data_IF_951678544940
#
_entry.id   IF_951678544940
#
_cell.length_a   1.000
_cell.length_b   1.000
_cell.length_c   1.000
_cell.angle_alpha   90.00
_cell.angle_beta   90.00
_cell.angle_gamma   90.00
#
_symmetry.space_group_name_H-M   'P 1'
#
loop_
_entity.id
_entity.type
_entity.pdbx_description
1 polymer ?
#
# COMPACT_ATOMS: atom_id res chain seq x y z
N UNK A 1 -48.07 67.21 -44.35
CA UNK A 1 -47.65 66.65 -46.31
C UNK A 1 -46.83 65.75 -45.88
N UNK A 2 -46.81 64.57 -46.22
CA UNK A 2 -45.50 63.48 -46.43
C UNK A 2 -45.04 62.67 -45.21
N UNK A 3 -45.80 61.26 -44.88
CA UNK A 3 -45.69 60.33 -45.05
C UNK A 3 -44.60 60.03 -45.53
N UNK A 4 -43.58 58.84 -45.23
CA UNK A 4 -42.82 57.75 -45.33
C UNK A 4 -42.72 56.54 -44.43
N UNK A 5 -43.26 55.63 -44.43
CA UNK A 5 -42.75 54.05 -43.66
C UNK A 5 -41.42 53.94 -43.92
N UNK A 6 -41.02 53.09 -42.28
CA UNK A 6 -40.07 52.39 -42.61
C UNK A 6 -40.45 51.05 -42.04
N UNK A 7 -40.18 50.32 -42.63
CA UNK A 7 -40.23 48.81 -42.41
C UNK A 7 -39.43 47.99 -41.02
N UNK A 8 -40.39 47.50 -40.28
CA UNK A 8 -39.69 46.46 -39.49
C UNK A 8 -38.64 45.61 -40.40
N UNK A 9 -37.33 45.34 -39.86
CA UNK A 9 -37.10 44.16 -39.88
C UNK A 9 -36.49 43.59 -38.95
N UNK A 10 -37.12 42.34 -38.48
CA UNK A 10 -36.91 41.20 -37.39
C UNK A 10 -35.65 40.93 -37.35
N UNK A 11 -34.80 41.31 -36.81
CA UNK A 11 -33.46 39.81 -36.63
C UNK A 11 -33.85 38.71 -35.16
N UNK A 12 -34.07 37.36 -35.90
CA UNK A 12 -34.51 36.74 -35.12
C UNK A 12 -32.88 36.34 -34.70
N UNK A 13 -32.34 36.74 -33.53
CA UNK A 13 -30.99 35.86 -32.74
C UNK A 13 -31.38 35.10 -32.09
N UNK A 14 -30.89 33.68 -33.00
CA UNK A 14 -30.59 32.13 -32.53
C UNK A 14 -30.09 32.30 -31.42
N UNK A 15 -30.80 31.82 -29.82
CA UNK A 15 -29.77 32.12 -28.97
C UNK A 15 -29.33 30.84 -29.02
N UNK A 16 -27.99 30.21 -28.96
CA UNK A 16 -27.46 28.80 -28.88
C UNK A 16 -26.98 29.12 -27.44
N UNK A 17 -28.42 27.76 -26.74
CA UNK A 17 -27.96 27.37 -25.28
C UNK A 17 -26.80 26.76 -25.64
N UNK A 18 -25.61 26.77 -24.96
CA UNK A 18 -24.52 26.39 -24.65
C UNK A 18 -24.79 25.80 -23.40
N UNK A 19 -25.25 23.99 -23.56
CA UNK A 19 -25.76 22.97 -22.65
C UNK A 19 -24.06 22.41 -21.94
N UNK A 20 -23.68 23.10 -20.72
CA UNK A 20 -22.26 23.01 -20.51
C UNK A 20 -22.60 21.26 -18.84
N UNK A 21 -22.09 20.47 -20.19
CA UNK A 21 -22.11 19.32 -19.29
C UNK A 21 -21.11 19.10 -18.70
N UNK A 22 -21.55 19.59 -17.22
CA UNK A 22 -20.24 19.50 -16.20
C UNK A 22 -20.48 17.66 -16.10
N UNK A 23 -19.64 17.39 -16.50
CA UNK A 23 -19.26 15.60 -15.64
C UNK A 23 -18.55 15.70 -14.68
N UNK A 24 -19.29 15.71 -13.75
CA UNK A 24 -18.84 15.59 -12.56
C UNK A 24 -18.42 14.25 -11.88
N UNK A 25 -17.10 14.01 -11.99
CA UNK A 25 -16.59 12.87 -12.26
C UNK A 25 -16.91 12.59 -10.52
N UNK A 26 -17.51 11.70 -10.46
CA UNK A 26 -17.33 11.13 -8.64
C UNK A 26 -16.23 10.24 -8.80
N UNK A 27 -14.98 10.57 -8.96
CA UNK A 27 -13.55 9.54 -8.78
C UNK A 27 -13.98 9.18 -6.78
N UNK A 28 -14.77 8.13 -7.01
CA UNK A 28 -14.37 7.62 -5.75
C UNK A 28 -13.13 7.40 -5.33
N UNK A 29 -12.62 8.14 -4.36
CA UNK A 29 -11.23 7.93 -3.64
C UNK A 29 -11.23 6.47 -3.93
N UNK A 30 -10.85 5.44 -3.73
CA UNK A 30 -10.58 4.18 -3.65
C UNK A 30 -9.28 4.39 -2.42
N UNK A 31 -9.94 4.74 -1.09
CA UNK A 31 -9.28 4.35 0.10
C UNK A 31 -8.70 3.12 0.20
N UNK A 32 -8.04 2.58 -1.22
CA UNK A 32 -6.95 1.64 -0.77
C UNK A 32 -5.55 1.91 -0.92
N UNK A 33 -4.92 1.55 0.15
CA UNK A 33 -3.59 1.69 0.00
C UNK A 33 -3.11 1.42 -0.72
N UNK A 34 -2.01 2.13 -1.79
CA UNK A 34 -0.22 2.22 -2.90
C UNK A 34 0.02 0.76 -1.74
N UNK A 35 1.26 -0.13 -2.92
CA UNK A 35 2.36 -0.22 -2.20
C UNK A 35 2.81 -0.88 -3.67
N UNK A 36 4.06 -0.36 -3.72
CA UNK A 36 4.93 -0.76 -4.84
C UNK A 36 5.29 -2.32 -4.54
N UNK A 37 4.98 -3.37 -5.53
CA UNK A 37 4.82 -4.83 -5.78
C UNK A 37 6.34 -4.93 -6.26
N UNK A 38 7.33 -5.52 -4.89
CA UNK A 38 8.64 -6.47 -5.51
C UNK A 38 9.05 -7.10 -6.43
N UNK A 39 10.04 -7.45 -7.21
CA UNK A 39 10.24 -8.13 -8.22
C UNK A 39 11.31 -9.07 -8.32
N UNK A 40 10.93 -10.24 -7.06
CA UNK A 40 11.99 -10.85 -6.76
C UNK A 40 12.04 -12.63 -7.76
N UNK A 41 13.48 -13.07 -8.16
CA UNK A 41 13.40 -14.47 -8.47
C UNK A 41 12.19 -15.36 -8.24
N UNK A 42 12.10 -16.05 -9.22
CA UNK A 42 11.31 -17.63 -9.07
C UNK A 42 10.54 -18.08 -7.59
N UNK A 43 12.04 -18.70 -7.19
CA UNK A 43 12.33 -19.09 -6.09
C UNK A 43 11.65 -18.05 -4.42
N UNK A 44 12.09 -16.62 -5.00
CA UNK A 44 11.52 -16.20 -3.73
C UNK A 44 9.79 -16.01 -3.65
N UNK A 45 9.41 -15.90 -4.89
CA UNK A 45 7.78 -15.53 -5.73
C UNK A 45 7.62 -16.93 -4.98
N UNK A 46 7.51 -18.14 -4.92
CA UNK A 46 7.17 -19.13 -4.60
C UNK A 46 7.25 -19.27 -2.77
N UNK A 47 8.03 -18.65 -2.14
CA UNK A 47 7.72 -18.18 -0.91
C UNK A 47 6.89 -17.65 -0.76
N UNK A 48 7.32 -16.33 -1.31
CA UNK A 48 5.97 -15.26 -1.04
C UNK A 48 4.42 -15.44 -1.09
N UNK A 49 4.57 -16.38 -2.16
CA UNK A 49 3.27 -16.71 -2.60
C UNK A 49 2.63 -18.04 -1.26
N UNK A 50 3.08 -18.62 -0.81
CA UNK A 50 3.41 -19.64 0.46
C UNK A 50 3.11 -19.04 1.56
N UNK A 51 3.74 -17.48 1.65
CA UNK A 51 3.47 -16.43 2.75
C UNK A 51 2.08 -16.05 2.56
N UNK A 52 1.56 -15.47 1.23
CA UNK A 52 0.18 -15.14 1.43
C UNK A 52 -1.21 -16.03 1.26
N UNK A 53 -0.46 -16.84 1.37
CA UNK A 53 -1.59 -18.01 2.13
C UNK A 53 -1.67 -18.24 3.46
N UNK A 54 -0.96 -18.09 4.31
CA UNK A 54 -0.64 -18.42 5.11
C UNK A 54 -1.60 -16.96 6.00
N UNK A 55 -1.21 -15.80 5.46
CA UNK A 55 -1.52 -14.63 6.66
C UNK A 55 -2.74 -14.39 7.11
N UNK A 56 -2.82 -14.02 8.27
CA UNK A 56 -4.14 -13.77 9.10
C UNK A 56 -5.09 -12.90 8.31
N UNK A 57 -6.19 -13.23 8.28
CA UNK A 57 -7.81 -12.43 8.03
C UNK A 57 -7.22 -11.09 8.74
N UNK A 58 -6.60 -11.11 9.92
CA UNK A 58 -6.97 -9.54 10.82
C UNK A 58 -5.60 -9.66 11.26
N UNK A 59 -5.02 -8.20 11.17
CA UNK A 59 -3.44 -7.87 12.25
C UNK A 59 -3.32 -6.92 12.69
N UNK A 60 -3.37 -6.78 14.18
CA UNK A 60 -3.39 -5.63 14.94
C UNK A 60 -5.30 -5.44 15.16
N UNK A 61 -6.02 -6.53 15.08
CA UNK A 61 -7.22 -6.02 15.12
C UNK A 61 -7.52 -5.70 13.79
N UNK A 62 -7.45 -5.33 12.67
CA UNK A 62 -7.59 -4.72 11.23
C UNK A 62 -7.97 -5.70 10.42
N UNK A 63 -8.74 -5.51 9.76
CA UNK A 63 -9.87 -6.94 8.81
C UNK A 63 -8.64 -6.58 7.50
N UNK A 64 -8.16 -7.84 6.58
CA UNK A 64 -7.44 -7.61 5.85
C UNK A 64 -8.33 -6.54 4.45
N UNK A 65 -6.92 -5.95 3.60
CA UNK A 65 -7.45 -4.78 3.04
C UNK A 65 -6.26 -4.38 1.97
N UNK A 66 -6.21 -5.56 0.68
CA UNK A 66 -5.02 -5.57 0.10
C UNK A 66 -4.72 -4.00 -0.51
N UNK A 67 -3.34 -4.17 -0.74
CA UNK A 67 -2.96 -2.53 -1.65
C UNK A 67 -2.94 -2.45 -3.12
N UNK A 68 -3.29 -1.52 -3.84
CA UNK A 68 -3.19 -1.39 -5.44
C UNK A 68 -2.09 -1.49 -5.85
N UNK A 69 -1.16 -1.83 -6.79
CA UNK A 69 -1.89 -2.89 -7.22
C UNK A 69 -1.98 -4.18 -6.56
N UNK A 70 -3.00 -5.21 -6.62
CA UNK A 70 -3.36 -6.51 -5.79
C UNK A 70 -1.91 -7.30 -6.76
N UNK A 71 -1.41 -8.24 -5.52
CA UNK A 71 -0.52 -8.99 -5.89
C UNK A 71 -0.23 -9.91 -4.89
N UNK A 72 0.27 -11.10 -5.49
CA UNK A 72 0.59 -12.46 -3.92
C UNK A 72 1.72 -12.20 -3.21
N UNK A 73 2.42 -11.08 -3.59
CA UNK A 73 3.40 -10.09 -2.95
C UNK A 73 3.58 -9.54 -1.97
N UNK A 74 2.31 -8.85 -2.38
CA UNK A 74 1.72 -8.07 -0.82
C UNK A 74 0.34 -7.68 -0.46
N UNK A 75 0.73 -7.16 1.44
CA UNK A 75 -0.73 -7.53 1.05
C UNK A 75 -1.35 -6.37 2.34
N UNK A 76 -2.41 -6.02 3.02
CA UNK A 76 -2.60 -4.73 3.84
C UNK A 76 -3.69 -4.81 5.07
N UNK A 77 -3.74 -4.46 5.96
CA UNK A 77 -5.03 -4.48 6.76
C UNK A 77 -5.13 -2.90 7.39
N UNK A 78 -6.71 -2.41 7.51
CA UNK A 78 -7.14 -1.48 7.82
C UNK A 78 -6.60 -0.40 7.08
N UNK A 79 -6.75 0.90 7.76
CA UNK A 79 -6.66 2.33 7.15
C UNK A 79 -6.88 3.18 8.33
N UNK A 80 -5.40 3.79 8.30
CA UNK A 80 -4.25 3.56 7.08
C UNK A 80 -3.49 2.47 7.72
N UNK A 81 -3.53 1.93 6.53
CA UNK A 81 -3.01 0.39 6.33
C UNK A 81 -1.63 -0.01 7.07
N UNK A 82 -1.39 -1.38 7.23
CA UNK A 82 -0.44 -1.95 7.40
C UNK A 82 -0.44 -2.31 6.41
N UNK A 83 1.62 -2.40 5.86
CA UNK A 83 1.93 -2.98 4.55
C UNK A 83 2.63 -4.01 5.09
N UNK A 84 2.83 -5.47 4.10
CA UNK A 84 3.48 -6.22 4.06
C UNK A 84 3.77 -6.48 2.54
N UNK A 85 5.11 -6.67 2.33
CA UNK A 85 5.60 -6.66 0.76
C UNK A 85 6.50 -7.74 0.93
N UNK A 86 6.75 -9.20 0.23
CA UNK A 86 7.29 -10.04 0.48
C UNK A 86 8.40 -10.30 -1.39
N UNK A 87 9.56 -10.14 -0.60
CA UNK A 87 10.47 -10.59 -1.89
C UNK A 87 10.91 -9.12 -1.78
N UNK A 88 11.30 -8.07 -0.88
CA UNK A 88 12.19 -6.80 -1.05
C UNK A 88 13.54 -7.10 -1.44
N UNK A 89 14.37 -6.24 -1.79
CA UNK A 89 15.45 -6.23 -1.95
C UNK A 89 16.27 -5.99 -0.39
N UNK A 90 17.39 -6.86 -0.21
CA UNK A 90 17.78 -6.37 1.34
C UNK A 90 17.84 -4.97 1.50
N UNK A 91 17.80 -4.21 2.85
CA UNK A 91 17.98 -3.04 2.94
C UNK A 91 19.38 -2.94 3.21
N UNK A 92 20.39 -1.81 2.83
CA UNK A 92 21.47 -1.65 3.14
C UNK A 92 21.86 -1.47 4.68
N UNK A 93 20.63 -0.47 5.48
CA UNK A 93 21.19 -0.50 6.74
C UNK A 93 21.66 -1.44 7.24
N UNK A 94 21.45 -3.32 6.90
CA UNK A 94 21.30 -4.65 7.22
C UNK A 94 23.13 -4.59 7.61
N UNK A 95 23.59 -3.40 6.81
CA UNK A 95 25.35 -3.78 6.95
C UNK A 95 26.00 -2.99 7.95
N UNK A 96 24.71 -2.22 8.88
CA UNK A 96 25.57 -1.29 9.65
C UNK A 96 25.60 -1.99 10.92
N UNK A 97 26.21 -2.01 11.72
CA UNK A 97 26.35 -2.67 12.58
C UNK A 97 25.60 -2.04 14.19
N UNK A 98 24.78 -0.89 13.93
CA UNK A 98 24.66 -0.04 15.09
C UNK A 98 23.13 -0.17 14.72
N UNK A 99 22.56 -1.12 13.71
CA UNK A 99 21.32 -0.90 13.22
C UNK A 99 20.46 -1.69 14.15
N UNK A 100 19.00 -1.37 14.41
CA UNK A 100 18.38 -1.56 15.22
C UNK A 100 17.61 -2.77 14.87
N UNK A 101 17.90 -3.35 15.86
CA UNK A 101 17.22 -5.14 15.22
C UNK A 101 16.10 -5.56 16.66
N UNK A 102 15.19 -6.26 16.31
CA UNK A 102 14.25 -6.62 17.70
C UNK A 102 14.06 -8.12 17.03
N UNK A 103 13.62 -9.05 17.93
CA UNK A 103 13.12 -10.21 17.74
C UNK A 103 11.48 -10.28 18.15
N UNK A 104 10.76 -10.83 17.71
CA UNK A 104 9.21 -11.01 17.64
C UNK A 104 9.09 -12.58 17.71
N UNK A 105 8.59 -13.12 18.43
CA UNK A 105 7.95 -15.01 18.25
C UNK A 105 8.74 -15.52 17.32
N UNK A 106 10.51 -15.02 17.94
CA UNK A 106 11.49 -16.19 16.59
C UNK A 106 11.49 -15.86 15.58
N UNK A 107 10.91 -14.51 15.15
CA UNK A 107 11.79 -14.11 13.24
C UNK A 107 12.36 -12.44 14.35
N UNK A 108 13.46 -12.30 13.43
CA UNK A 108 14.57 -11.06 13.67
C UNK A 108 14.14 -10.08 12.59
N UNK A 109 13.88 -8.88 13.01
CA UNK A 109 13.39 -7.76 12.34
C UNK A 109 14.39 -6.64 12.19
N UNK A 110 15.21 -6.26 11.51
CA UNK A 110 15.61 -4.98 10.89
C UNK A 110 14.56 -4.21 11.34
N UNK A 111 14.90 -3.19 12.17
CA UNK A 111 13.83 -2.02 12.98
C UNK A 111 14.25 -0.35 11.92
N UNK A 112 13.38 0.09 11.15
CA UNK A 112 13.92 1.32 10.47
C UNK A 112 12.45 2.63 11.29
N UNK A 113 13.10 3.77 11.64
CA UNK A 113 12.63 4.65 11.87
C UNK A 113 11.88 5.91 10.64
N UNK A 114 10.71 5.76 9.94
CA UNK A 114 10.95 6.62 8.50
C UNK A 114 10.81 8.19 9.12
N UNK A 115 10.50 8.90 8.29
CA UNK A 115 11.06 10.19 8.04
C UNK A 115 9.78 10.81 8.65
N UNK A 116 8.54 9.92 7.72
CA UNK A 116 6.65 10.66 7.78
C UNK A 116 6.36 9.96 9.69
N UNK A 117 7.20 9.23 10.43
CA UNK A 117 7.21 8.71 11.70
C UNK A 117 6.34 7.32 11.83
N UNK A 118 6.28 7.05 10.54
CA UNK A 118 5.91 5.62 10.20
C UNK A 118 7.52 4.38 10.63
N UNK A 119 7.30 3.03 10.81
CA UNK A 119 8.15 2.05 11.16
C UNK A 119 7.93 1.41 10.16
N UNK A 120 9.15 0.66 9.46
CA UNK A 120 9.45 -0.49 8.88
C UNK A 120 10.47 -1.42 9.18
N UNK A 121 9.92 -2.62 9.44
CA UNK A 121 10.51 -4.00 9.54
C UNK A 121 11.16 -4.47 8.67
N UNK A 122 11.57 -5.23 8.53
CA UNK A 122 12.38 -5.88 7.40
C UNK A 122 13.42 -7.50 8.34
N UNK A 123 12.22 -8.63 7.42
CA UNK A 123 12.68 -10.10 8.19
C UNK A 123 14.65 -9.44 8.04
N UNK A 124 15.25 -10.34 9.47
CA UNK A 124 16.80 -10.93 9.11
C UNK A 124 16.65 -12.27 9.10
N UNK A 125 18.00 -12.98 8.46
CA UNK A 125 17.83 -14.78 8.42
C UNK A 125 16.94 -15.37 7.93
N UNK A 126 16.30 -14.79 6.73
CA UNK A 126 15.21 -15.28 6.02
C UNK A 126 15.65 -16.02 4.82
N UNK A 127 15.14 -17.02 3.90
CA UNK A 127 15.47 -17.14 2.78
C UNK A 127 14.34 -16.31 1.46
N UNK A 128 13.70 -15.15 2.48
CA UNK A 128 12.79 -14.16 1.33
C UNK A 128 12.96 -12.83 2.44
N UNK A 129 13.41 -11.63 1.99
CA UNK A 129 13.19 -10.39 3.21
C UNK A 129 11.46 -9.92 2.94
N UNK A 130 10.69 -9.86 4.14
CA UNK A 130 9.65 -10.01 4.38
C UNK A 130 9.67 -8.13 4.72
N UNK A 131 9.11 -7.68 4.31
CA UNK A 131 9.36 -6.04 4.84
C UNK A 131 7.38 -5.68 5.78
N UNK A 132 7.40 -5.04 6.64
CA UNK A 132 6.23 -4.78 7.04
C UNK A 132 6.12 -3.41 7.26
N UNK A 133 5.45 -2.25 6.85
CA UNK A 133 5.49 -1.05 7.27
C UNK A 133 4.27 -0.86 8.39
N UNK A 134 4.47 -0.17 9.42
CA UNK A 134 3.77 0.46 10.35
C UNK A 134 2.94 1.68 9.89
N UNK A 135 2.25 2.28 9.64
CA UNK A 135 1.74 3.80 9.91
C UNK A 135 2.31 4.43 10.84
N UNK A 136 2.42 5.96 11.20
CA UNK A 136 2.68 6.62 12.29
C UNK A 136 1.32 6.49 13.36
N UNK A 137 -0.04 6.55 12.40
CA UNK A 137 -0.85 6.49 13.32
C UNK A 137 -1.46 5.01 14.20
N UNK A 138 -0.44 4.18 13.69
CA UNK A 138 -0.68 2.67 14.76
C UNK A 138 0.57 2.44 15.48
N UNK A 139 1.85 3.33 14.96
CA UNK A 139 3.04 2.80 15.83
C UNK A 139 2.76 3.20 17.58
N UNK A 140 1.43 3.58 18.10
CA UNK A 140 1.81 3.37 19.48
C UNK A 140 1.54 2.17 20.15
N UNK A 141 0.62 1.34 18.77
CA UNK A 141 0.82 -0.69 19.73
C UNK A 141 1.97 -0.70 19.41
N UNK A 142 3.17 0.01 19.01
CA UNK A 142 4.39 -0.95 18.59
C UNK A 142 4.31 -2.35 18.03
N UNK A 143 5.31 -3.43 18.17
CA UNK A 143 5.26 -4.17 17.55
C UNK A 143 4.02 -5.73 17.71
N UNK A 144 2.56 -4.83 17.58
CA UNK A 144 1.48 -5.82 17.90
C UNK A 144 1.41 -6.39 16.40
N UNK A 145 1.47 -5.96 15.25
CA UNK A 145 1.43 -6.15 14.35
C UNK A 145 2.25 -7.21 13.70
N UNK A 146 3.79 -7.76 14.04
CA UNK A 146 3.91 -8.30 13.86
C UNK A 146 4.27 -9.90 14.68
N UNK A 147 3.49 -9.71 15.64
CA UNK A 147 3.29 -10.35 16.71
C UNK A 147 2.35 -11.34 15.91
N UNK A 148 1.12 -10.69 15.41
CA UNK A 148 0.72 -11.60 14.65
C UNK A 148 1.10 -12.15 12.96
N UNK A 149 2.07 -11.70 12.39
CA UNK A 149 2.26 -12.25 11.29
C UNK A 149 3.43 -13.02 11.83
N UNK A 150 4.41 -12.98 12.50
CA UNK A 150 5.67 -13.96 12.67
C UNK A 150 5.46 -15.34 12.50
N UNK A 151 4.28 -16.09 13.44
CA UNK A 151 3.59 -17.40 12.68
C UNK A 151 3.63 -17.99 11.04
N UNK A 152 3.11 -16.99 10.54
CA UNK A 152 3.14 -17.00 9.13
C UNK A 152 4.43 -16.93 8.43
N UNK A 153 5.44 -15.86 9.22
CA UNK A 153 6.19 -15.72 8.77
C UNK A 153 7.12 -16.99 8.76
N UNK A 154 7.18 -17.45 9.74
CA UNK A 154 8.03 -18.69 10.18
C UNK A 154 7.74 -19.85 9.58
N UNK A 155 6.15 -19.98 9.17
CA UNK A 155 6.05 -21.34 8.22
C UNK A 155 6.11 -21.15 6.59
N UNK A 156 6.53 -20.03 6.59
CA UNK A 156 6.34 -19.71 4.89
C UNK A 156 7.49 -19.38 4.27
N UNK A 157 8.68 -18.74 5.32
CA UNK A 157 9.79 -17.94 4.72
C UNK A 157 10.88 -19.04 5.74
N UNK A 158 11.31 -20.04 5.33
CA UNK A 158 12.65 -20.58 5.91
C UNK A 158 13.73 -19.72 6.80
N UNK A 159 14.23 -20.50 7.16
CA UNK A 159 15.41 -20.01 7.91
C UNK A 159 16.80 -19.74 7.35
N UNK A 160 17.72 -19.05 6.98
CA UNK A 160 18.57 -18.92 5.95
C UNK A 160 19.28 -17.67 5.50
N UNK A 161 19.82 -17.23 4.81
CA UNK A 161 19.84 -16.09 3.78
C UNK A 161 19.33 -16.36 2.55
N UNK A 162 18.60 -14.86 2.21
CA UNK A 162 18.04 -14.81 0.88
C UNK A 162 18.77 -14.76 0.21
N UNK A 163 18.79 -15.39 -1.47
CA UNK A 163 19.71 -15.50 -2.62
C UNK A 163 19.53 -14.12 -3.41
#
# INVERSE_FOLDING_TARGET
MNSLRHRRRSVLGLSVLALLITVAGCSSADDSASAAVPSPGAKVTGLCRNLNEALPSKVDGQGRRDPEPASVLTAGWGNPAIILRCGVVRPAKMNDPEADGVEVNGVGWLLQKENDGSFRFTTTLRKAYVEVTIPKDRTGDGMAPLVDLAKSVKKAIPAGIAD
#
